data_IF_285100777901
#
_entry.id   IF_285100777901
#
_cell.length_a   1.000
_cell.length_b   1.000
_cell.length_c   1.000
_cell.angle_alpha   90.00
_cell.angle_beta   90.00
_cell.angle_gamma   90.00
#
_symmetry.space_group_name_H-M   'P 1'
#
loop_
_entity.id
_entity.type
_entity.pdbx_description
1 polymer ?
#
# COMPACT_ATOMS: atom_id res chain seq x y z
N UNK A 1 7.45 -8.41 -6.85
CA UNK A 1 6.24 -8.44 -6.88
C UNK A 1 5.35 -8.69 -5.97
N UNK A 2 4.45 -7.92 -5.58
CA UNK A 2 3.52 -7.21 -4.64
C UNK A 2 2.18 -7.28 -4.86
N UNK A 3 1.24 -7.77 -4.05
CA UNK A 3 -0.40 -7.95 -3.97
C UNK A 3 -1.21 -7.41 -2.90
N UNK A 4 -2.18 -6.76 -3.63
CA UNK A 4 -3.30 -6.39 -2.54
C UNK A 4 -4.21 -6.60 -2.59
N UNK A 5 -4.90 -7.41 -1.73
CA UNK A 5 -6.29 -8.29 -1.52
C UNK A 5 -6.90 -7.46 -0.76
N UNK A 6 -8.65 -7.22 -1.73
CA UNK A 6 -9.16 -5.88 -1.07
C UNK A 6 -10.77 -6.56 -1.05
N UNK A 7 -11.35 -6.61 0.22
CA UNK A 7 -12.61 -7.40 0.52
C UNK A 7 -13.50 -6.00 0.83
N UNK A 8 -14.77 -6.33 0.11
CA UNK A 8 -16.18 -5.34 0.83
C UNK A 8 -17.19 -6.11 1.67
N UNK A 9 -17.25 -4.90 2.53
CA UNK A 9 -18.51 -5.60 3.87
C UNK A 9 -19.77 -5.67 2.97
N UNK A 10 -20.16 -4.83 1.80
CA UNK A 10 -21.49 -5.07 1.50
C UNK A 10 -21.28 -6.33 0.37
N UNK A 11 -20.76 -7.13 0.28
CA UNK A 11 -20.58 -8.30 -0.72
C UNK A 11 -19.38 -9.27 -0.16
N UNK A 12 -20.12 -10.32 -0.06
CA UNK A 12 -19.68 -11.02 1.11
C UNK A 12 -19.12 -12.19 0.28
N UNK A 13 -18.79 -12.34 -1.36
CA UNK A 13 -18.22 -12.91 -2.13
C UNK A 13 -16.99 -12.20 -3.37
N UNK A 14 -17.17 -10.98 -3.36
CA UNK A 14 -16.18 -10.54 -4.25
C UNK A 14 -15.09 -10.17 -3.72
N UNK A 15 -13.77 -10.62 -4.09
CA UNK A 15 -12.46 -10.15 -3.57
C UNK A 15 -12.06 -9.56 -4.40
N UNK A 16 -11.13 -8.54 -4.31
CA UNK A 16 -10.46 -7.82 -5.48
C UNK A 16 -8.98 -7.73 -5.37
N UNK A 17 -7.89 -8.65 -6.09
CA UNK A 17 -6.61 -9.06 -5.83
C UNK A 17 -5.78 -7.75 -7.04
N UNK A 18 -5.00 -7.01 -7.12
CA UNK A 18 -4.31 -6.10 -7.70
C UNK A 18 -2.89 -6.64 -7.29
N UNK A 19 -1.92 -6.93 -8.48
CA UNK A 19 -1.03 -7.10 -8.01
C UNK A 19 0.22 -6.25 -9.16
N UNK A 20 1.71 -5.87 -8.68
CA UNK A 20 2.61 -5.56 -9.62
C UNK A 20 3.96 -6.66 -9.57
N UNK A 21 5.00 -6.32 -10.52
CA UNK A 21 5.65 -6.90 -10.81
C UNK A 21 6.52 -6.35 -9.83
N UNK A 22 6.90 -5.33 -9.55
CA UNK A 22 7.94 -4.37 -8.66
C UNK A 22 8.61 -4.74 -7.34
N UNK A 23 9.90 -4.61 -6.76
CA UNK A 23 9.63 -5.46 -5.81
C UNK A 23 8.71 -4.72 -4.13
N UNK A 24 8.42 -3.36 -4.44
CA UNK A 24 7.44 -3.14 -3.42
C UNK A 24 6.11 -2.40 -4.07
N UNK A 25 4.77 -2.07 -3.21
CA UNK A 25 4.14 -1.06 -4.22
C UNK A 25 4.80 0.41 -4.15
N UNK A 26 4.30 0.92 -5.19
CA UNK A 26 4.65 2.61 -5.28
C UNK A 26 3.50 3.56 -4.52
N UNK A 27 4.07 4.32 -3.51
CA UNK A 27 3.68 5.04 -2.24
C UNK A 27 2.11 5.86 -3.17
N UNK A 28 2.31 6.45 -4.17
CA UNK A 28 1.50 6.96 -5.14
C UNK A 28 0.43 5.31 -5.45
N UNK A 29 0.89 4.37 -5.81
CA UNK A 29 -0.08 3.42 -5.75
C UNK A 29 -0.78 3.38 -4.99
N UNK A 30 -0.02 2.86 -3.77
CA UNK A 30 -0.65 2.48 -2.45
C UNK A 30 -1.82 3.26 -2.29
N UNK A 31 -1.23 5.30 -2.37
CA UNK A 31 -2.33 6.17 -1.78
C UNK A 31 -4.07 5.88 -3.14
N UNK A 32 -3.69 5.44 -4.18
CA UNK A 32 -4.61 5.61 -4.71
C UNK A 32 -5.73 4.28 -4.47
N UNK A 33 -5.09 3.20 -3.77
CA UNK A 33 -6.11 2.42 -3.97
C UNK A 33 -6.54 2.14 -2.43
N UNK A 34 -5.83 2.73 -1.63
CA UNK A 34 -6.21 2.81 -0.15
C UNK A 34 -7.79 3.97 -0.53
N UNK A 35 -7.44 4.97 -1.38
CA UNK A 35 -8.70 5.70 -1.27
C UNK A 35 -9.88 5.25 -2.17
N UNK A 36 -9.78 4.61 -2.90
CA UNK A 36 -10.53 3.87 -3.89
C UNK A 36 -11.22 3.00 -3.21
N UNK A 37 -10.67 2.10 -1.93
CA UNK A 37 -11.20 0.75 -1.55
C UNK A 37 -11.39 1.37 -0.02
N UNK A 38 -10.79 1.66 1.05
CA UNK A 38 -11.03 2.17 2.09
C UNK A 38 -11.49 3.37 2.68
N UNK A 39 -10.63 4.56 1.88
CA UNK A 39 -11.67 6.17 2.02
C UNK A 39 -13.02 6.08 1.53
N UNK A 40 -13.45 5.64 0.09
CA UNK A 40 -14.63 5.69 -0.16
C UNK A 40 -15.60 4.52 -0.24
N UNK A 41 -14.96 3.53 -0.24
CA UNK A 41 -16.27 2.15 -0.71
C UNK A 41 -16.09 1.16 0.88
N UNK A 42 -15.41 1.63 2.06
CA UNK A 42 -15.88 0.70 3.28
C UNK A 42 -15.37 -0.65 2.96
N UNK A 43 -14.31 -0.88 2.36
CA UNK A 43 -13.63 -2.26 2.06
C UNK A 43 -12.59 -2.23 2.95
N UNK A 44 -11.95 -3.51 3.27
CA UNK A 44 -10.68 -3.41 3.66
C UNK A 44 -9.79 -4.01 2.94
N UNK A 45 -8.33 -3.37 2.79
CA UNK A 45 -7.48 -3.41 2.14
C UNK A 45 -6.36 -4.26 2.47
N UNK A 46 -5.83 -4.95 2.47
CA UNK A 46 -3.97 -6.02 2.89
C UNK A 46 -2.81 -5.67 1.58
N UNK A 47 -2.21 -5.31 2.20
CA UNK A 47 -0.68 -5.86 1.27
C UNK A 47 0.40 -6.71 1.43
N UNK A 48 0.50 -7.71 0.68
CA UNK A 48 1.38 -8.53 0.64
C UNK A 48 2.57 -8.26 0.09
N UNK A 49 4.07 -8.14 -0.25
CA UNK A 49 4.93 -8.03 -0.53
C UNK A 49 5.79 -9.03 -1.24
N UNK A 50 5.68 -10.32 -1.29
CA UNK A 50 5.51 -11.88 -2.10
C UNK A 50 5.06 -12.71 -1.57
N UNK A 51 4.95 -13.62 -2.00
CA UNK A 51 4.56 -15.29 -1.49
C UNK A 51 5.28 -15.77 0.10
N UNK A 52 4.46 -15.65 1.22
CA UNK A 52 5.71 -15.72 2.67
C UNK A 52 5.49 -15.17 3.66
N UNK A 53 5.25 -13.74 2.73
CA UNK A 53 5.43 -12.45 3.79
C UNK A 53 3.66 -12.23 4.68
N UNK A 54 3.72 -11.86 5.78
CA UNK A 54 2.13 -11.59 6.33
C UNK A 54 1.86 -10.67 5.94
N UNK A 55 0.36 -11.08 5.31
CA UNK A 55 -0.76 -9.76 5.09
C UNK A 55 -0.65 -8.85 5.71
N UNK A 56 -0.77 -7.38 5.61
CA UNK A 56 -0.13 -5.89 6.55
C UNK A 56 -1.56 -5.04 5.93
N UNK A 57 -1.85 -4.34 6.76
CA UNK A 57 -3.20 -3.29 6.57
C UNK A 57 -2.63 -2.27 5.57
N UNK A 58 -3.22 -2.15 4.39
CA UNK A 58 -3.04 -0.97 3.11
C UNK A 58 -2.52 0.29 3.95
N UNK A 59 -3.46 0.95 5.11
CA UNK A 59 -3.11 1.84 5.76
C UNK A 59 -1.60 1.75 6.65
N UNK A 60 -1.54 0.71 6.98
CA UNK A 60 0.23 0.28 7.49
C UNK A 60 0.95 0.25 6.79
N UNK A 61 1.16 -0.02 5.62
CA UNK A 61 1.77 -0.15 4.43
C UNK A 61 1.86 1.25 4.27
N UNK A 62 0.86 1.83 3.97
CA UNK A 62 0.84 3.39 3.47
C UNK A 62 2.05 4.36 4.74
N UNK A 63 1.64 4.40 5.71
CA UNK A 63 2.71 4.69 6.57
C UNK A 63 4.18 4.49 6.63
N UNK A 64 4.33 3.49 6.34
CA UNK A 64 5.94 3.13 6.27
C UNK A 64 6.14 3.55 5.16
N UNK A 65 5.28 3.57 3.92
CA UNK A 65 5.81 4.21 2.80
C UNK A 65 5.95 6.03 2.93
N UNK A 66 4.78 6.85 3.45
CA UNK A 66 5.23 7.68 3.91
C UNK A 66 6.32 8.20 4.34
N UNK A 67 6.78 7.18 5.63
CA UNK A 67 7.70 7.59 6.60
C UNK A 67 9.32 7.58 5.47
N UNK A 68 9.23 6.35 4.50
CA UNK A 68 10.57 6.04 3.94
C UNK A 68 10.37 7.41 2.86
N UNK A 69 9.92 7.49 2.26
CA UNK A 69 9.68 9.16 1.32
C UNK A 69 10.64 10.32 2.17
N UNK A 70 9.71 10.49 3.97
CA UNK A 70 10.14 11.66 4.06
C UNK A 70 11.76 11.61 4.62
N UNK A 71 12.22 10.35 5.30
CA UNK A 71 13.94 9.99 5.45
C UNK A 71 14.29 10.71 4.20
N UNK A 72 14.02 9.79 2.71
CA UNK A 72 14.82 9.86 1.66
C UNK A 72 14.98 11.36 1.48
N UNK A 73 13.80 12.58 1.73
CA UNK A 73 13.63 14.11 1.68
C UNK A 73 15.09 14.32 2.51
N UNK A 74 15.37 13.99 3.87
CA UNK A 74 16.43 14.74 4.73
C UNK A 74 17.47 14.23 4.22
N UNK A 75 17.89 13.04 4.12
CA UNK A 75 19.47 12.94 3.60
C UNK A 75 19.86 13.47 1.99
N UNK A 76 18.83 13.96 1.37
CA UNK A 76 18.99 15.00 0.01
C UNK A 76 19.98 16.58 0.87
N UNK A 77 19.08 16.64 1.72
CA UNK A 77 19.53 18.03 2.73
C UNK A 77 20.90 18.15 3.43
N UNK A 78 21.90 16.79 2.99
CA UNK A 78 22.97 17.16 3.97
C UNK A 78 24.13 17.31 3.08
N UNK A 79 24.22 18.11 2.07
CA UNK A 79 24.93 18.25 0.95
C UNK A 79 24.67 19.47 -0.10
N UNK A 80 23.57 20.45 0.97
CA UNK A 80 23.75 21.81 0.05
C UNK A 80 24.26 23.02 0.86
N UNK A 81 25.17 23.81 0.63
CA UNK A 81 26.27 24.65 0.84
C UNK A 81 26.56 25.15 2.49
#
# INVERSE_FOLDING_TARGET
MWEIKVTFDSIEEDEIIIRGEEQDIPLWTALKYYNLFVGEAKGQAVYCRSMGHPYVDLEEKLRELTLTDERTREDVNIYGT
#
